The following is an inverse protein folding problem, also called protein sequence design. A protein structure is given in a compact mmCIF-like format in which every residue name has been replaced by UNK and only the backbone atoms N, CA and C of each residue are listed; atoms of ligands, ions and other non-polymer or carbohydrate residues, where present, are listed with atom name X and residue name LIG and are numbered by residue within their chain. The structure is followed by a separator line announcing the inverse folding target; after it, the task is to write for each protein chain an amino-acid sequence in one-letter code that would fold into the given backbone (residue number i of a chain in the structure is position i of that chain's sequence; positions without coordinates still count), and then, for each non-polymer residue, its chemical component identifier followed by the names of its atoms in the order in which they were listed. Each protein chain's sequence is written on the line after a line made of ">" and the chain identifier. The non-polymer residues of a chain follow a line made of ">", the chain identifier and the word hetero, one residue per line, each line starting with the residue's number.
data_IF_071813682507
#
_entry.id   IF_071813682507
#
_cell.length_a   1.000
_cell.length_b   1.000
_cell.length_c   1.000
_cell.angle_alpha   90.00
_cell.angle_beta   90.00
_cell.angle_gamma   90.00
#
_symmetry.space_group_name_H-M   'P 1'
#
loop_
_entity.id
_entity.type
_entity.pdbx_description
1 polymer ?
#
# COMPACT_ATOMS: atom_id res chain seq x y z
N UNK A 1 -0.48 -9.29 16.01
CA UNK A 1 -1.75 -9.39 17.31
C UNK A 1 -2.39 -10.64 17.22
N UNK A 2 -2.74 -11.68 18.23
CA UNK A 2 -3.28 -13.09 18.11
C UNK A 2 -5.22 -12.79 18.22
N UNK A 3 -5.66 -11.84 18.59
CA UNK A 3 -6.97 -11.75 18.42
C UNK A 3 -6.79 -10.13 19.20
N UNK A 4 -7.86 -9.09 17.81
CA UNK A 4 -8.08 -7.79 18.23
C UNK A 4 -9.49 -7.36 18.50
N UNK A 5 -10.01 -6.29 19.45
CA UNK A 5 -11.24 -6.49 19.65
C UNK A 5 -11.85 -4.81 19.37
N UNK A 6 -12.44 -4.45 18.92
CA UNK A 6 -13.68 -3.34 18.87
C UNK A 6 -14.53 -2.71 19.02
N UNK A 7 -14.82 -1.86 20.36
CA UNK A 7 -16.19 -2.08 20.96
C UNK A 7 -16.65 -3.21 21.33
N UNK A 8 -15.94 -3.95 21.77
CA UNK A 8 -16.93 -5.49 22.05
C UNK A 8 -16.96 -6.23 21.16
N UNK A 9 -16.60 -6.14 19.89
CA UNK A 9 -16.27 -7.43 18.81
C UNK A 9 -15.13 -7.35 18.25
N UNK A 10 -14.59 -8.97 18.24
CA UNK A 10 -13.80 -9.40 18.08
C UNK A 10 -13.44 -9.54 16.31
N UNK A 11 -12.69 -8.52 16.04
CA UNK A 11 -12.17 -8.09 14.13
C UNK A 11 -11.29 -8.64 13.69
N UNK A 12 -10.39 -9.48 14.67
CA UNK A 12 -8.96 -9.84 13.97
C UNK A 12 -8.94 -11.52 14.92
N UNK A 13 -8.35 -12.41 14.39
CA UNK A 13 -8.28 -13.44 15.29
C UNK A 13 -7.20 -14.50 14.53
N UNK A 14 -6.34 -14.69 14.77
CA UNK A 14 -5.10 -15.51 14.22
C UNK A 14 -4.38 -15.08 12.96
N UNK A 15 -4.44 -13.87 13.17
CA UNK A 15 -3.33 -13.10 12.00
C UNK A 15 -4.49 -12.90 11.13
N UNK A 16 -5.70 -13.18 10.96
CA UNK A 16 -6.88 -12.91 9.99
C UNK A 16 -7.69 -11.98 10.00
N UNK A 17 -8.31 -10.53 9.32
CA UNK A 17 -9.19 -9.89 9.59
C UNK A 17 -10.75 -10.67 9.23
N UNK A 18 -11.59 -10.85 10.36
CA UNK A 18 -13.11 -11.40 9.98
C UNK A 18 -13.69 -10.42 9.57
N UNK A 19 -13.61 -8.83 9.23
CA UNK A 19 -14.59 -8.13 9.23
C UNK A 19 -14.21 -7.68 7.58
N UNK A 20 -13.39 -7.91 6.86
CA UNK A 20 -13.11 -7.28 5.48
C UNK A 20 -12.61 -8.61 4.51
N UNK A 21 -12.82 -8.25 3.63
CA UNK A 21 -12.14 -9.34 2.34
C UNK A 21 -10.85 -8.32 2.09
N UNK A 22 -9.47 -9.56 2.77
CA UNK A 22 -7.91 -8.89 2.50
C UNK A 22 -7.55 -9.09 1.11
N UNK A 23 -8.03 -9.77 0.22
CA UNK A 23 -7.39 -10.07 -1.02
C UNK A 23 -8.29 -9.11 -1.66
N UNK A 24 -9.46 -8.41 -1.84
CA UNK A 24 -9.95 -7.13 -1.98
C UNK A 24 -9.20 -5.58 -1.68
N UNK A 25 -8.66 -5.60 -0.52
CA UNK A 25 -8.09 -4.83 0.16
C UNK A 25 -6.82 -4.67 -0.38
N UNK A 26 -6.07 -5.65 -0.73
CA UNK A 26 -4.87 -6.22 -1.30
C UNK A 26 -4.70 -5.45 -2.89
N UNK A 27 -5.92 -6.01 -3.44
CA UNK A 27 -5.83 -5.37 -4.82
C UNK A 27 -6.39 -3.78 -4.78
N UNK A 28 -6.94 -3.00 -4.12
CA UNK A 28 -7.43 -1.97 -4.55
C UNK A 28 -6.28 -1.22 -4.09
N UNK A 29 -5.33 -1.59 -2.76
CA UNK A 29 -4.04 -0.73 -2.27
C UNK A 29 -3.08 -1.02 -3.72
N UNK A 30 -2.80 -1.90 -4.00
CA UNK A 30 -2.07 -1.93 -5.18
C UNK A 30 -2.38 -1.16 -6.23
N UNK A 31 -3.59 -0.88 -6.61
CA UNK A 31 -4.38 -0.13 -8.16
C UNK A 31 -3.98 1.39 -7.57
N UNK A 32 -4.10 1.69 -5.86
CA UNK A 32 -3.65 2.98 -5.57
C UNK A 32 -2.39 3.11 -5.70
N UNK A 33 -1.58 2.56 -5.40
CA UNK A 33 -0.07 2.28 -5.54
C UNK A 33 0.26 2.39 -7.05
N UNK A 34 -0.26 2.44 -8.16
CA UNK A 34 0.37 2.36 -9.40
C UNK A 34 -0.09 3.33 -10.29
N UNK A 35 -1.46 3.77 -9.38
CA UNK A 35 -1.84 5.36 -9.99
C UNK A 35 -1.39 6.43 -9.31
N UNK A 36 -0.66 6.11 -8.22
CA UNK A 36 0.19 7.08 -7.41
C UNK A 36 1.90 7.46 -8.51
N UNK A 37 2.17 5.61 -8.76
CA UNK A 37 3.74 6.08 -9.19
C UNK A 37 3.79 6.73 -10.40
N UNK A 38 2.32 6.05 -11.56
CA UNK A 38 2.24 7.08 -12.77
C UNK A 38 2.03 8.53 -12.17
N UNK A 39 1.33 9.05 -11.72
CA UNK A 39 0.82 10.67 -11.36
C UNK A 39 2.28 10.74 -11.13
N UNK A 40 3.24 10.60 -9.96
CA UNK A 40 5.03 10.94 -9.91
C UNK A 40 5.57 11.02 -11.09
N UNK A 41 5.49 10.08 -11.74
CA UNK A 41 6.12 9.72 -13.05
C UNK A 41 5.97 10.90 -14.25
N UNK A 42 4.84 11.55 -13.70
CA UNK A 42 4.22 12.57 -14.92
C UNK A 42 4.49 13.93 -14.20
N UNK A 43 4.63 14.12 -12.76
CA UNK A 43 4.70 15.31 -12.29
C UNK A 43 6.83 15.78 -12.83
N UNK A 44 6.49 16.89 -13.35
CA UNK A 44 7.95 18.07 -13.84
C UNK A 44 8.97 17.56 -12.53
N UNK A 45 8.24 18.18 -11.47
CA UNK A 45 9.10 18.59 -10.07
C UNK A 45 9.89 17.28 -9.79
N UNK A 46 8.98 15.98 -9.74
CA UNK A 46 9.92 14.89 -9.52
C UNK A 46 10.78 14.39 -10.58
N UNK A 47 11.44 14.89 -11.68
CA UNK A 47 12.44 14.36 -12.70
C UNK A 47 13.47 14.44 -11.67
N UNK A 48 14.17 15.47 -11.10
CA UNK A 48 15.45 16.26 -10.58
C UNK A 48 15.43 15.27 -9.35
N UNK A 49 14.90 14.49 -8.45
CA UNK A 49 14.89 13.89 -7.25
C UNK A 49 15.86 12.94 -7.73
N UNK A 50 16.77 12.94 -6.66
CA UNK A 50 17.57 11.63 -6.78
C UNK A 50 17.41 10.46 -6.75
N UNK A 51 16.73 10.17 -5.51
CA UNK A 51 16.03 8.83 -5.23
C UNK A 51 15.13 8.18 -7.06
N UNK A 52 14.31 9.27 -7.49
CA UNK A 52 13.46 8.30 -8.65
C UNK A 52 14.43 7.67 -9.86
N UNK A 53 15.71 8.67 -9.62
CA UNK A 53 16.99 8.17 -10.75
C UNK A 53 17.66 6.54 -10.24
N UNK A 54 17.80 6.25 -9.13
CA UNK A 54 17.94 5.80 -8.60
C UNK A 54 17.31 4.36 -8.64
N UNK A 55 15.66 4.31 -8.06
CA UNK A 55 14.56 3.55 -8.36
C UNK A 55 14.72 3.02 -10.13
N UNK A 56 14.79 3.87 -10.73
CA UNK A 56 14.35 3.76 -12.12
C UNK A 56 15.66 2.81 -12.81
N UNK A 57 17.00 2.99 -12.27
CA UNK A 57 18.36 2.57 -12.63
C UNK A 57 18.19 0.89 -11.47
N UNK A 58 17.05 0.89 -11.24
CA UNK A 58 17.30 -0.34 -10.13
C UNK A 58 18.60 -0.47 -9.01
N UNK A 59 19.00 0.69 -8.68
CA UNK A 59 19.68 0.85 -7.96
C UNK A 59 19.65 0.78 -5.82
N UNK A 60 18.35 1.04 -5.90
CA UNK A 60 17.68 0.95 -4.78
C UNK A 60 17.60 -0.89 -3.91
#
# INVERSE_FOLDING_TARGET
>A
VKTSIIAGKIVMRDFRVLTIDEEAVRIEAQTQADLLDRRVAADPLQKELALLRAMDAGQL
#
